data_IF_156069585723
#
_entry.id   IF_156069585723
#
_cell.length_a   1.000
_cell.length_b   1.000
_cell.length_c   1.000
_cell.angle_alpha   90.00
_cell.angle_beta   90.00
_cell.angle_gamma   90.00
#
_symmetry.space_group_name_H-M   'P 1'
#
loop_
_entity.id
_entity.type
_entity.pdbx_description
1 polymer ?
#
# COMPACT_ATOMS: atom_id res chain seq x y z
N UNK A 1 -9.10 15.33 10.63
CA UNK A 1 -9.22 13.88 10.62
C UNK A 1 -9.99 13.32 12.05
N UNK A 2 -10.46 12.31 12.19
CA UNK A 2 -11.34 11.79 13.45
C UNK A 2 -10.71 12.65 15.08
N UNK A 3 -9.61 12.70 15.28
CA UNK A 3 -8.61 13.06 16.23
C UNK A 3 -8.88 14.36 16.60
N UNK A 4 -9.16 15.33 15.83
CA UNK A 4 -9.68 16.32 16.17
C UNK A 4 -11.12 16.87 16.22
N UNK A 5 -11.49 16.04 16.26
CA UNK A 5 -13.43 16.11 16.50
C UNK A 5 -13.91 15.57 17.71
N UNK A 6 -14.44 16.19 18.61
CA UNK A 6 -14.75 15.70 20.24
C UNK A 6 -16.04 15.01 19.89
N UNK A 7 -16.78 15.51 18.38
CA UNK A 7 -18.21 14.92 18.57
C UNK A 7 -18.25 13.53 17.82
N UNK A 8 -17.06 13.17 17.61
CA UNK A 8 -16.62 11.32 16.72
C UNK A 8 -16.87 10.58 17.78
N UNK A 9 -17.93 9.78 18.10
CA UNK A 9 -18.21 8.79 19.35
C UNK A 9 -17.39 7.84 18.64
N UNK A 10 -17.16 7.47 17.69
CA UNK A 10 -16.82 5.81 17.23
C UNK A 10 -16.25 5.96 15.75
N UNK A 11 -15.10 5.25 15.84
CA UNK A 11 -14.16 5.23 14.70
C UNK A 11 -13.92 3.78 13.58
N UNK A 12 -13.92 3.91 12.85
CA UNK A 12 -13.89 2.28 11.79
C UNK A 12 -12.96 2.56 10.72
N UNK A 13 -11.91 2.25 10.85
CA UNK A 13 -10.42 2.25 10.11
C UNK A 13 -11.08 0.89 9.00
N UNK A 14 -11.26 1.08 7.76
CA UNK A 14 -11.47 0.06 6.49
C UNK A 14 -10.34 -0.20 5.54
N UNK A 15 -9.44 -0.87 5.58
CA UNK A 15 -8.40 -1.49 4.85
C UNK A 15 -7.26 -0.02 5.21
N UNK A 16 -6.91 0.75 6.02
CA UNK A 16 -6.19 1.72 6.12
C UNK A 16 -5.29 1.46 6.27
N UNK A 17 -4.51 2.37 5.64
CA UNK A 17 -2.31 2.44 5.95
C UNK A 17 -2.09 2.89 7.56
N UNK A 18 -1.33 2.32 8.14
CA UNK A 18 -0.65 2.72 9.24
C UNK A 18 0.81 2.66 9.04
N UNK A 19 1.11 2.40 8.28
CA UNK A 19 2.66 3.16 7.85
C UNK A 19 2.59 4.40 6.51
N UNK A 20 3.46 5.28 6.27
CA UNK A 20 3.35 6.03 5.73
C UNK A 20 3.54 5.75 3.73
N UNK A 21 2.52 6.56 3.45
CA UNK A 21 2.39 6.22 1.62
C UNK A 21 3.67 5.20 1.11
N UNK A 22 4.95 6.22 1.29
CA UNK A 22 5.70 5.71 0.37
C UNK A 22 6.58 4.13 1.15
N UNK A 23 6.07 3.34 2.37
CA UNK A 23 6.42 2.48 2.37
C UNK A 23 5.23 1.29 2.16
N UNK A 24 4.11 1.80 2.17
CA UNK A 24 3.02 0.99 1.06
C UNK A 24 3.65 1.07 -0.43
N UNK A 25 4.07 1.98 -1.23
CA UNK A 25 4.26 2.02 -2.52
C UNK A 25 5.46 1.18 -2.91
N UNK A 26 6.75 1.22 -1.82
CA UNK A 26 7.90 0.45 -2.02
C UNK A 26 7.46 -1.09 -1.69
N UNK A 27 6.76 -0.86 -0.96
CA UNK A 27 6.65 -2.89 -0.15
C UNK A 27 5.94 -3.48 -1.83
N UNK A 28 4.80 -2.72 -2.19
CA UNK A 28 4.13 -3.20 -3.81
C UNK A 28 5.33 -3.28 -4.85
N UNK A 29 6.15 -2.30 -4.75
CA UNK A 29 7.31 -2.81 -6.48
C UNK A 29 7.78 -3.93 -5.70
N UNK A 30 8.43 -4.04 -4.45
CA UNK A 30 9.33 -5.33 -4.06
C UNK A 30 8.42 -6.66 -3.97
N UNK A 31 7.12 -6.50 -3.49
CA UNK A 31 6.12 -7.72 -4.20
C UNK A 31 6.06 -8.20 -5.43
N UNK A 32 6.26 -6.81 -6.11
CA UNK A 32 6.01 -7.23 -7.59
C UNK A 32 7.52 -7.50 -8.62
N UNK A 33 8.58 -7.11 -8.02
CA UNK A 33 9.39 -7.46 -8.36
C UNK A 33 9.88 -8.92 -7.81
N UNK A 34 9.87 -9.31 -6.55
CA UNK A 34 10.03 -10.72 -6.03
C UNK A 34 9.62 -11.94 -6.63
N UNK A 35 7.80 -11.40 -7.63
CA UNK A 35 7.33 -12.33 -8.10
C UNK A 35 7.81 -12.35 -9.91
N UNK A 36 8.72 -11.69 -10.10
CA UNK A 36 9.96 -12.14 -11.22
C UNK A 36 10.67 -13.13 -11.56
N UNK A 37 11.16 -13.46 -10.08
CA UNK A 37 11.68 -14.66 -9.68
C UNK A 37 13.53 -14.43 -9.80
N UNK A 38 13.75 -13.15 -9.93
CA UNK A 38 14.88 -12.52 -10.22
C UNK A 38 15.99 -12.34 -8.87
N UNK A 39 17.18 -12.50 -9.35
CA UNK A 39 17.96 -11.67 -7.69
C UNK A 39 17.13 -10.88 -6.58
N UNK A 40 17.55 -10.96 -5.50
CA UNK A 40 17.09 -10.29 -4.51
C UNK A 40 18.10 -9.09 -4.06
N UNK A 41 19.13 -9.00 -4.78
CA UNK A 41 19.77 -7.69 -4.41
C UNK A 41 19.66 -6.71 -6.16
N UNK A 42 18.88 -7.68 -7.32
CA UNK A 42 18.50 -6.81 -8.18
C UNK A 42 17.19 -6.08 -7.86
N UNK A 43 16.14 -6.47 -6.88
CA UNK A 43 14.91 -6.24 -6.37
C UNK A 43 15.23 -5.20 -5.79
N UNK A 44 16.01 -5.48 -4.07
CA UNK A 44 16.34 -4.15 -3.99
C UNK A 44 17.17 -3.00 -4.60
N UNK A 45 18.11 -3.29 -5.39
CA UNK A 45 18.28 -2.13 -6.37
C UNK A 45 17.12 -1.93 -6.86
N UNK A 46 16.02 -2.73 -7.99
CA UNK A 46 14.76 -1.93 -7.96
C UNK A 46 14.17 -0.91 -7.37
N UNK A 47 14.06 -1.38 -5.83
CA UNK A 47 13.01 -0.25 -4.60
C UNK A 47 13.98 0.45 -4.70
N UNK A 48 15.14 0.71 -4.36
CA UNK A 48 16.28 1.63 -3.88
C UNK A 48 15.69 2.45 -5.31
N UNK A 49 15.76 2.05 -6.03
CA UNK A 49 15.50 2.86 -7.78
C UNK A 49 14.03 3.90 -7.62
N UNK A 50 13.61 3.54 -7.16
CA UNK A 50 11.91 4.22 -7.23
C UNK A 50 11.93 4.99 -6.11
N UNK A 51 12.44 4.78 -4.47
CA UNK A 51 12.66 5.20 -3.51
C UNK A 51 13.14 6.80 -3.67
N UNK A 52 14.42 6.54 -4.82
CA UNK A 52 15.17 7.53 -5.00
C UNK A 52 14.42 8.95 -5.87
N UNK A 53 13.51 7.91 -7.24
CA UNK A 53 12.41 8.67 -8.09
C UNK A 53 11.40 9.54 -7.16
N UNK A 54 10.89 8.72 -6.03
CA UNK A 54 10.32 9.39 -5.58
C UNK A 54 10.39 10.81 -4.80
N UNK A 55 11.55 10.60 -4.13
CA UNK A 55 12.14 11.41 -3.20
C UNK A 55 12.27 12.74 -4.23
N UNK A 56 12.82 13.03 -5.44
CA UNK A 56 13.64 13.89 -6.49
C UNK A 56 12.43 13.96 -6.99
N UNK A 57 11.52 13.78 -7.40
CA UNK A 57 10.37 14.36 -7.55
C UNK A 57 9.24 15.26 -6.64
N UNK A 58 9.51 14.93 -5.34
CA UNK A 58 8.76 15.34 -4.22
C UNK A 58 9.82 16.28 -4.03
N UNK A 59 10.83 16.55 -4.20
CA UNK A 59 12.20 17.67 -3.95
C UNK A 59 11.92 18.77 -4.96
N UNK A 60 11.60 17.89 -6.24
CA UNK A 60 12.13 19.07 -7.25
C UNK A 60 13.50 19.11 -7.41
N UNK A 61 14.11 17.80 -7.10
CA UNK A 61 15.81 18.03 -7.26
C UNK A 61 16.44 16.56 -7.51
N UNK A 62 17.18 17.07 -8.93
CA UNK A 62 18.02 15.72 -9.34
C UNK A 62 17.30 14.98 -10.16
N UNK A 63 15.75 15.29 -10.64
CA UNK A 63 14.69 14.99 -11.26
C UNK A 63 15.42 13.95 -12.86
N UNK A 64 16.42 14.43 -13.45
CA UNK A 64 16.88 14.08 -14.62
C UNK A 64 18.04 12.76 -14.56
N UNK A 65 18.58 13.60 -13.91
CA UNK A 65 20.25 12.24 -13.37
C UNK A 65 19.22 10.98 -12.51
N UNK A 66 18.41 11.20 -11.97
CA UNK A 66 17.64 9.80 -11.02
C UNK A 66 16.15 9.32 -12.21
N UNK A 67 15.43 10.07 -13.27
CA UNK A 67 15.33 9.22 -14.40
C UNK A 67 15.86 8.08 -14.91
N UNK A 68 17.58 8.99 -15.26
CA UNK A 68 18.74 8.40 -16.33
C UNK A 68 18.83 6.67 -15.27
N UNK A 69 19.22 6.94 -14.29
CA UNK A 69 19.36 5.95 -13.18
C UNK A 69 18.07 5.35 -13.07
N UNK A 70 16.95 5.48 -13.00
CA UNK A 70 15.78 4.73 -12.44
C UNK A 70 15.51 3.84 -14.10
N UNK A 71 15.47 4.48 -15.50
CA UNK A 71 15.71 3.65 -15.89
C UNK A 71 16.64 2.67 -16.29
N UNK A 72 17.96 2.73 -16.21
CA UNK A 72 18.91 2.19 -16.39
C UNK A 72 18.80 0.60 -15.24
N UNK A 73 18.13 0.88 -14.53
CA UNK A 73 17.84 -0.16 -13.39
C UNK A 73 16.49 -0.97 -14.10
N UNK A 74 15.66 -0.45 -14.48
CA UNK A 74 14.58 -1.07 -15.00
C UNK A 74 15.23 -2.13 -16.52
N UNK A 75 15.68 -1.52 -17.19
CA UNK A 75 16.78 -2.25 -18.06
C UNK A 75 17.18 -3.62 -17.28
N UNK A 76 17.93 -3.59 -16.01
CA UNK A 76 18.35 -4.67 -15.81
C UNK A 76 17.55 -5.51 -15.04
N UNK A 77 16.67 -5.34 -14.35
CA UNK A 77 15.38 -5.96 -14.09
C UNK A 77 14.14 -6.58 -15.22
N UNK A 78 14.02 -5.99 -16.30
CA UNK A 78 13.42 -6.36 -17.18
C UNK A 78 14.46 -7.65 -17.97
N UNK A 79 15.67 -7.38 -18.14
CA UNK A 79 16.06 -8.06 -18.85
C UNK A 79 16.62 -9.59 -17.44
N UNK A 80 16.39 -9.66 -16.24
CA UNK A 80 16.33 -10.54 -15.63
C UNK A 80 15.59 -11.33 -15.20
N UNK A 81 14.38 -10.66 -16.11
CA UNK A 81 13.15 -11.51 -15.64
C UNK A 81 12.78 -12.82 -17.16
N UNK A 82 12.60 -13.81 -16.56
CA UNK A 82 11.89 -15.00 -17.38
C UNK A 82 11.36 -14.79 -18.49
N UNK A 83 10.25 -13.74 -18.33
CA UNK A 83 9.23 -13.66 -19.34
C UNK A 83 9.41 -12.39 -20.82
N UNK A 84 10.54 -12.45 -20.20
CA UNK A 84 11.49 -11.17 -21.55
C UNK A 84 13.13 -11.79 -22.17
N UNK A 85 12.87 -13.21 -21.47
CA UNK A 85 14.09 -13.80 -22.43
C UNK A 85 13.98 -13.80 -23.87
N UNK A 86 15.77 -13.26 -24.39
CA UNK A 86 15.98 -13.78 -25.24
C UNK A 86 15.43 -12.11 -26.15
N UNK A 87 14.73 -11.23 -25.63
CA UNK A 87 13.87 -10.13 -25.94
C UNK A 87 15.39 -8.97 -26.18
N UNK A 88 15.32 -8.37 -27.19
CA UNK A 88 16.71 -7.83 -28.05
C UNK A 88 16.68 -6.36 -26.43
N UNK A 89 18.09 -6.02 -26.76
CA UNK A 89 18.27 -4.77 -25.72
C UNK A 89 17.63 -3.72 -26.06
N UNK A 90 17.25 -3.30 -27.39
CA UNK A 90 16.25 -1.94 -27.67
C UNK A 90 15.24 -2.35 -27.76
N UNK A 91 14.66 -3.38 -27.60
CA UNK A 91 13.31 -3.23 -26.72
C UNK A 91 13.42 -3.22 -25.26
N UNK A 92 14.09 -3.72 -24.49
CA UNK A 92 13.70 -3.75 -23.62
C UNK A 92 14.03 -2.10 -22.93
N UNK A 93 14.81 -1.55 -23.48
CA UNK A 93 15.27 -0.46 -23.36
C UNK A 93 13.78 1.28 -23.95
N UNK A 94 13.22 0.22 -24.44
CA UNK A 94 12.16 0.74 -25.22
C UNK A 94 11.05 0.94 -24.28
N UNK A 95 10.68 -0.56 -23.79
CA UNK A 95 9.92 -0.80 -22.39
C UNK A 95 10.25 -0.19 -21.12
N UNK A 96 11.37 0.08 -20.47
CA UNK A 96 11.92 0.65 -19.79
C UNK A 96 11.39 1.90 -19.72
N UNK A 97 11.97 2.96 -20.28
CA UNK A 97 11.82 4.54 -20.98
C UNK A 97 10.17 4.55 -20.77
N UNK A 98 9.21 3.66 -21.30
CA UNK A 98 8.15 3.93 -21.09
C UNK A 98 7.50 3.55 -19.93
N UNK A 99 7.49 2.53 -19.15
CA UNK A 99 7.84 2.68 -17.67
C UNK A 99 7.71 3.99 -16.89
N UNK A 100 9.13 4.26 -17.27
CA UNK A 100 10.05 5.51 -16.41
C UNK A 100 8.81 6.66 -16.25
N UNK A 101 8.92 7.06 -17.47
CA UNK A 101 7.47 8.15 -18.20
C UNK A 101 6.35 7.82 -17.07
N UNK A 102 5.83 6.56 -17.21
CA UNK A 102 4.14 6.56 -16.72
C UNK A 102 4.99 6.50 -14.87
N UNK A 103 5.98 6.16 -14.36
CA UNK A 103 6.11 6.04 -12.74
C UNK A 103 6.38 7.44 -12.76
N UNK A 104 6.98 8.68 -13.63
CA UNK A 104 7.58 10.11 -13.33
C UNK A 104 5.99 10.08 -13.18
N UNK A 105 4.79 10.34 -14.21
CA UNK A 105 3.76 10.83 -14.36
C UNK A 105 2.85 10.44 -12.68
N UNK A 106 2.78 9.27 -11.98
CA UNK A 106 2.18 8.70 -11.39
C UNK A 106 2.92 8.95 -9.80
N UNK A 107 4.29 9.06 -9.75
CA UNK A 107 5.14 9.90 -8.77
C UNK A 107 4.84 11.48 -8.89
N UNK A 108 4.64 11.61 -9.51
CA UNK A 108 4.37 13.53 -9.62
C UNK A 108 2.48 13.78 -9.39
N UNK A 109 1.90 12.49 -8.80
CA UNK A 109 0.57 13.06 -8.97
C UNK A 109 0.35 13.86 -7.01
N UNK A 110 -0.40 14.74 -7.66
CA UNK A 110 -0.57 15.40 -6.27
C UNK A 110 -1.36 14.92 -5.00
N UNK A 111 -2.30 14.05 -5.45
CA UNK A 111 -2.15 13.07 -4.21
C UNK A 111 -1.37 12.38 -3.49
N UNK A 112 -0.70 11.56 -4.18
CA UNK A 112 0.67 10.99 -3.74
C UNK A 112 1.77 12.19 -3.06
N UNK A 113 2.41 12.64 -4.14
CA UNK A 113 3.28 14.00 -2.91
C UNK A 113 2.85 14.88 -1.76
N UNK A 114 1.33 15.07 -1.74
CA UNK A 114 0.99 15.47 -0.81
C UNK A 114 0.66 14.50 0.77
N UNK A 115 0.54 13.18 0.46
CA UNK A 115 0.67 12.32 1.31
C UNK A 115 1.56 11.27 1.59
N UNK A 116 2.66 11.39 0.66
CA UNK A 116 3.94 10.34 0.52
C UNK A 116 4.51 9.92 2.30
N UNK A 117 4.99 11.01 2.43
CA UNK A 117 5.46 10.88 3.84
C UNK A 117 4.17 11.50 5.20
N UNK A 118 3.53 11.78 4.74
CA UNK A 118 2.38 11.28 5.90
C UNK A 118 2.02 9.78 6.77
N UNK A 119 2.38 9.95 7.98
CA UNK A 119 2.54 9.20 8.89
C UNK A 119 1.19 8.76 9.68
N UNK A 120 0.66 7.70 9.16
CA UNK A 120 -1.19 7.41 9.79
C UNK A 120 -0.79 7.51 11.44
N UNK A 121 0.07 6.45 11.47
CA UNK A 121 0.26 6.12 12.92
C UNK A 121 0.11 7.39 13.60
N UNK A 122 0.51 8.18 13.81
CA UNK A 122 0.61 9.33 14.64
C UNK A 122 -0.59 9.67 14.62
N UNK A 123 -1.44 10.06 13.81
CA UNK A 123 -3.15 9.99 13.58
C UNK A 123 -3.91 9.23 14.47
N UNK A 124 -3.50 7.76 14.15
CA UNK A 124 -4.28 6.85 15.12
C UNK A 124 -3.52 6.73 16.30
N UNK A 125 -2.59 7.31 16.78
CA UNK A 125 -2.00 7.42 18.22
C UNK A 125 -2.47 8.88 19.07
N UNK A 126 -3.31 9.61 18.35
CA UNK A 126 -4.08 10.88 18.69
C UNK A 126 -5.35 10.35 18.58
N UNK A 127 -6.07 9.42 18.76
CA UNK A 127 -7.96 8.92 18.36
C UNK A 127 -7.90 8.84 19.58
N UNK A 128 -9.23 9.69 20.29
CA UNK A 128 -9.88 9.72 21.34
C UNK A 128 -10.95 8.59 21.52
N UNK A 129 -11.41 8.19 20.72
CA UNK A 129 -13.07 6.96 20.48
C UNK A 129 -12.54 5.94 20.31
N UNK A 130 -13.31 5.11 21.02
CA UNK A 130 -13.21 3.58 20.01
C UNK A 130 -13.08 3.23 18.93
N UNK A 131 -11.78 2.81 18.63
CA UNK A 131 -11.49 1.95 17.12
C UNK A 131 -12.15 0.61 17.00
N UNK A 132 -12.32 0.25 15.55
CA UNK A 132 -12.63 -0.84 14.51
C UNK A 132 -11.93 -1.01 13.86
N UNK A 133 -10.57 -1.55 13.80
CA UNK A 133 -9.58 -1.28 12.70
C UNK A 133 -10.29 -3.54 12.03
N UNK A 134 -10.39 -2.94 10.51
CA UNK A 134 -10.72 -3.95 9.49
C UNK A 134 -9.67 -4.21 8.76
N UNK A 135 -9.32 -5.23 8.26
CA UNK A 135 -8.01 -6.15 7.22
C UNK A 135 -8.67 -6.74 6.72
N UNK A 136 -8.56 -7.19 5.61
CA UNK A 136 -8.51 -8.30 4.08
C UNK A 136 -7.22 -8.93 4.20
N UNK A 137 -7.26 -10.32 4.85
CA UNK A 137 -5.79 -11.46 4.74
C UNK A 137 -5.57 -11.48 3.47
N UNK A 138 -6.19 -11.14 2.29
CA UNK A 138 -5.48 -11.23 0.81
C UNK A 138 -5.34 -9.79 0.66
N UNK A 139 -5.42 -8.57 1.49
CA UNK A 139 -5.27 -7.41 1.03
C UNK A 139 -3.43 -7.31 0.55
N UNK A 140 -3.84 -6.75 -0.72
CA UNK A 140 -2.40 -6.60 -1.11
C UNK A 140 -1.70 -4.70 -1.56
N UNK A 141 -2.81 -4.13 -1.01
CA UNK A 141 -2.67 -2.69 -1.43
C UNK A 141 -1.89 -2.39 0.47
N UNK A 142 -3.00 -2.63 1.05
CA UNK A 142 -2.59 -2.16 2.46
C UNK A 142 -2.34 -3.60 3.31
N UNK A 143 -1.32 -4.41 3.04
CA UNK A 143 -1.03 -5.53 3.60
C UNK A 143 -1.19 -5.39 5.32
N UNK A 144 -1.70 -6.90 5.79
CA UNK A 144 -1.42 -7.28 7.38
C UNK A 144 -0.27 -7.29 7.80
N UNK A 145 0.35 -7.89 7.24
CA UNK A 145 1.80 -7.60 7.60
C UNK A 145 2.81 -6.26 7.82
N UNK A 146 2.55 -5.70 7.01
CA UNK A 146 3.09 -3.93 7.35
C UNK A 146 2.05 -2.99 7.99
N UNK A 147 0.97 -3.50 8.39
CA UNK A 147 -0.14 -2.24 9.10
C UNK A 147 -0.46 -2.67 10.38
N UNK A 148 -0.91 -4.14 10.42
CA UNK A 148 -1.99 -4.32 11.89
C UNK A 148 -1.28 -4.06 13.09
N UNK A 149 0.42 -4.20 13.03
CA UNK A 149 1.02 -4.85 14.20
C UNK A 149 1.33 -2.80 14.40
N UNK A 150 1.42 -2.13 13.59
CA UNK A 150 2.10 -0.90 13.42
C UNK A 150 0.55 0.00 13.62
N UNK A 151 -0.49 -0.21 13.11
CA UNK A 151 -1.82 0.12 13.94
C UNK A 151 -2.19 0.05 15.49
N UNK A 152 -1.95 -1.78 15.97
CA UNK A 152 -2.33 -2.00 17.03
C UNK A 152 -1.38 -0.84 18.18
N UNK A 153 -0.15 -1.02 17.50
CA UNK A 153 0.67 -0.61 18.59
C UNK A 153 0.15 1.22 18.88
N UNK A 154 0.04 1.75 18.00
CA UNK A 154 -0.54 3.11 17.90
C UNK A 154 -1.84 3.35 18.80
N UNK A 155 -2.74 2.31 18.66
CA UNK A 155 -4.09 2.50 19.37
C UNK A 155 -3.79 2.28 20.50
N UNK A 156 -2.20 1.08 20.94
CA UNK A 156 -2.15 1.02 22.85
C UNK A 156 -1.68 2.27 23.09
N UNK A 157 -1.23 3.08 22.31
CA UNK A 157 -0.12 4.25 22.66
C UNK A 157 -1.46 5.45 22.64
N UNK A 158 -2.68 5.74 22.16
CA UNK A 158 -3.74 6.07 22.25
C UNK A 158 -4.68 5.91 23.69
N UNK A 159 -4.28 4.74 24.31
CA UNK A 159 -5.25 4.26 25.06
C UNK A 159 -6.73 4.11 24.78
N UNK A 160 -7.28 4.06 23.91
CA UNK A 160 -9.16 3.96 23.32
C UNK A 160 -9.17 2.19 23.15
N UNK A 161 -10.19 2.02 23.68
CA UNK A 161 -10.82 0.75 23.67
C UNK A 161 -10.67 0.49 22.05
N UNK A 162 -10.27 -0.56 21.77
CA UNK A 162 -10.00 -1.11 20.25
C UNK A 162 -10.35 -2.78 19.73
N UNK A 163 -10.97 -2.81 18.52
CA UNK A 163 -11.32 -3.67 18.54
C UNK A 163 -10.19 -4.11 16.81
N UNK A 164 -9.52 -5.37 16.54
CA UNK A 164 -9.26 -5.83 15.24
C UNK A 164 -9.49 -6.62 14.58
N UNK A 165 -9.65 -6.43 13.21
CA UNK A 165 -10.63 -7.61 13.33
C UNK A 165 -9.75 -8.13 11.57
N UNK A 166 -9.57 -9.39 11.62
CA UNK A 166 -8.99 -9.84 10.19
C UNK A 166 -10.54 -10.78 9.45
N UNK A 167 -10.50 -10.37 7.95
CA UNK A 167 -10.91 -11.28 7.53
C UNK A 167 -10.21 -12.34 6.04
N UNK A 168 -10.01 -13.29 6.76
CA UNK A 168 -8.95 -14.20 5.74
C UNK A 168 -8.67 -13.95 4.12
N UNK A 169 -10.17 -14.21 3.83
CA UNK A 169 -10.23 -14.43 1.75
C UNK A 169 -10.92 -12.92 1.46
N UNK A 170 -10.59 -12.16 2.17
CA UNK A 170 -10.97 -10.86 1.65
C UNK A 170 -9.60 -9.99 0.95
N UNK A 171 -10.00 -9.32 -0.17
CA UNK A 171 -9.08 -8.41 -0.55
C UNK A 171 -9.25 -6.77 -0.38
N UNK A 172 -8.13 -5.76 -0.68
CA UNK A 172 -8.54 -4.56 -0.30
C UNK A 172 -9.57 -3.72 0.00
N UNK A 173 -10.85 -4.49 -1.16
CA UNK A 173 -12.30 -3.90 -1.18
C UNK A 173 -13.15 -4.84 -0.02
N UNK A 174 -12.84 -5.62 0.29
CA UNK A 174 -13.24 -6.67 1.15
C UNK A 174 -14.12 -7.77 0.92
N UNK A 175 -14.22 -7.56 -0.48
CA UNK A 175 -14.62 -9.51 -1.26
C UNK A 175 -13.79 -9.94 -1.43
N UNK A 176 -14.44 -11.23 -1.51
CA UNK A 176 -13.98 -12.76 -1.45
C UNK A 176 -12.66 -12.51 -2.95
N UNK A 177 -11.37 -13.43 -1.86
CA UNK A 177 -10.02 -13.35 -3.15
C UNK A 177 -9.34 -14.49 -3.35
N UNK A 178 -8.93 -15.01 -4.22
CA UNK A 178 -8.15 -15.55 -4.06
C UNK A 178 -6.81 -15.45 -4.26
N UNK A 179 -6.08 -14.20 -4.98
CA UNK A 179 -4.85 -13.94 -4.56
C UNK A 179 -4.62 -12.41 -3.77
N UNK A 180 -5.84 -11.84 -4.10
CA UNK A 180 -5.53 -10.11 -3.66
C UNK A 180 -5.32 -9.50 -4.48
N UNK A 181 -4.87 -9.72 -5.78
CA UNK A 181 -4.56 -8.84 -6.72
C UNK A 181 -5.35 -8.45 -7.39
N UNK A 182 -4.77 -6.91 -7.90
CA UNK A 182 -5.69 -6.09 -9.05
C UNK A 182 -6.42 -6.88 -10.32
N UNK A 183 -5.23 -7.70 -10.85
CA UNK A 183 -5.85 -7.90 -11.74
C UNK A 183 -6.99 -9.84 -12.02
N UNK A 184 -7.22 -9.91 -10.23
CA UNK A 184 -8.64 -11.01 -10.18
C UNK A 184 -9.57 -9.85 -10.41
N UNK A 185 -9.75 -8.24 -9.80
CA UNK A 185 -10.94 -7.82 -9.45
C UNK A 185 -11.83 -8.10 -10.27
N UNK A 186 -11.39 -8.06 -11.85
CA UNK A 186 -12.58 -7.60 -12.69
C UNK A 186 -13.73 -9.13 -12.90
N UNK A 187 -13.49 -9.65 -12.31
CA UNK A 187 -13.83 -11.23 -12.36
C UNK A 187 -14.37 -11.64 -10.86
N UNK A 188 -13.96 -10.80 -9.97
CA UNK A 188 -14.28 -11.23 -8.31
C UNK A 188 -16.17 -10.79 -8.37
N UNK A 189 -17.17 -11.16 -7.57
CA UNK A 189 -18.51 -10.98 -7.65
C UNK A 189 -17.97 -9.43 -6.61
N UNK A 190 -18.96 -8.55 -6.75
CA UNK A 190 -18.90 -6.77 -6.22
C UNK A 190 -19.91 -6.97 -4.81
N UNK A 191 -19.14 -7.91 -4.14
CA UNK A 191 -20.17 -7.80 -2.48
C UNK A 191 -19.19 -8.37 -1.67
N UNK A 192 -19.03 -7.86 -0.31
CA UNK A 192 -18.31 -7.95 0.71
C UNK A 192 -18.05 -9.45 1.15
N UNK A 193 -17.10 -10.00 1.79
CA UNK A 193 -17.29 -11.18 2.00
C UNK A 193 -18.58 -11.36 3.27
N UNK A 194 -18.65 -12.39 3.92
CA UNK A 194 -19.81 -12.90 4.57
C UNK A 194 -19.63 -12.24 6.08
N UNK A 195 -20.11 -12.33 6.90
CA UNK A 195 -20.00 -11.06 8.24
C UNK A 195 -19.89 -10.02 7.88
N UNK A 196 -19.21 -9.66 7.09
CA UNK A 196 -18.56 -7.77 6.84
C UNK A 196 -19.23 -6.80 7.61
N UNK A 197 -20.38 -6.99 6.52
CA UNK A 197 -21.71 -5.77 7.01
C UNK A 197 -21.64 -5.77 8.89
N UNK A 198 -22.42 -7.18 8.81
CA UNK A 198 -22.77 -7.70 10.78
C UNK A 198 -21.31 -7.31 11.87
N UNK A 199 -20.41 -7.66 11.26
CA UNK A 199 -19.18 -6.77 11.95
C UNK A 199 -19.25 -5.34 12.62
N UNK A 200 -19.54 -5.04 11.70
CA UNK A 200 -19.65 -3.02 11.53
C UNK A 200 -21.12 -2.97 12.19
N UNK A 201 -22.03 -3.31 11.55
CA UNK A 201 -23.36 -2.95 12.50
C UNK A 201 -23.31 -3.67 13.78
N UNK A 202 -23.18 -4.44 14.65
CA UNK A 202 -22.58 -5.32 15.48
C UNK A 202 -22.16 -4.02 16.45
N UNK A 203 -20.84 -3.72 15.62
CA UNK A 203 -19.90 -3.22 16.89
C UNK A 203 -20.47 -1.46 16.78
N UNK A 204 -20.73 -1.07 16.03
CA UNK A 204 -21.95 -0.05 15.93
C UNK A 204 -22.86 -0.05 16.88
N UNK A 205 -23.93 -0.87 17.17
CA UNK A 205 -25.07 -0.80 17.72
C UNK A 205 -24.74 -1.52 19.39
N UNK A 206 -23.93 -2.28 19.53
CA UNK A 206 -22.97 -2.72 21.18
C UNK A 206 -22.11 -1.50 21.90
N UNK A 207 -23.10 -1.34 22.42
CA UNK A 207 -22.31 0.35 23.57
C UNK A 207 -21.68 -0.21 25.15
N UNK A 208 -21.33 -1.93 24.89
CA UNK A 208 -20.78 -2.28 26.47
C UNK A 208 -19.49 -2.17 26.56
N UNK A 209 -18.62 -1.70 25.52
CA UNK A 209 -17.04 -1.10 25.64
C UNK A 209 -16.63 -0.23 25.60
N UNK A 210 -17.04 0.76 25.33
CA UNK A 210 -17.44 2.56 25.38
C UNK A 210 -16.95 3.32 26.76
#
# INVERSE_FOLDING_TARGET
>A
MAAARPDVEKVILMAAPSVPLRDIVLYQVREDYTRLHINQSLVERGVSAHHRLLWAIQNEQAIGATLAHFQNTLVEVLAAAPENDNQPLTALKASAAKQTQEYRAVYALPSLTSFINHDPALDIAALTSPVLGLFGGRDRQVTIGQNKDVMENALLQSGVHYTLVTFEKANHYFQSAETGRRDEYVRLNKQFVPTFLQVISDWILNAEDN
#
